data_IF_007794274791
#
_entry.id   IF_007794274791
#
_cell.length_a   1.000
_cell.length_b   1.000
_cell.length_c   1.000
_cell.angle_alpha   90.00
_cell.angle_beta   90.00
_cell.angle_gamma   90.00
#
_symmetry.space_group_name_H-M   'P 1'
#
loop_
_entity.id
_entity.type
_entity.pdbx_description
1 polymer ?
#
# COMPACT_ATOMS: atom_id res chain seq x y z
N UNK A 1 9.19 29.75 2.57
CA UNK A 1 9.56 28.06 2.77
C UNK A 1 9.35 27.56 1.02
N UNK A 2 10.32 27.14 -0.10
CA UNK A 2 9.74 26.46 -1.41
C UNK A 2 9.39 25.32 -0.88
N UNK A 3 8.25 24.80 -1.54
CA UNK A 3 7.59 23.28 -1.94
C UNK A 3 8.86 22.09 -1.37
N UNK A 4 9.96 22.51 -2.10
CA UNK A 4 11.03 21.16 -2.25
C UNK A 4 11.83 21.24 -0.30
N UNK A 5 11.90 22.35 0.46
CA UNK A 5 12.29 22.52 1.13
C UNK A 5 11.36 21.71 2.70
N UNK A 6 10.05 21.87 2.22
CA UNK A 6 8.81 20.93 3.10
C UNK A 6 8.77 19.84 3.45
N UNK A 7 9.27 19.29 1.82
CA UNK A 7 9.05 17.73 1.83
C UNK A 7 10.87 17.17 2.39
N UNK A 8 11.75 18.25 2.33
CA UNK A 8 12.90 17.80 2.36
C UNK A 8 12.82 17.84 4.51
N UNK A 9 12.00 18.26 5.37
CA UNK A 9 11.64 18.65 6.19
C UNK A 9 10.51 17.27 6.69
N UNK A 10 9.91 17.31 6.09
CA UNK A 10 9.13 16.14 5.95
C UNK A 10 9.43 14.95 6.15
N UNK A 11 10.74 14.19 5.33
CA UNK A 11 11.63 13.49 5.14
C UNK A 11 12.33 13.44 6.11
N UNK A 12 13.28 14.17 6.88
CA UNK A 12 14.12 14.57 8.08
C UNK A 12 13.42 14.17 8.99
N UNK A 13 12.12 14.36 9.57
CA UNK A 13 11.38 14.32 10.42
C UNK A 13 10.43 12.96 10.63
N UNK A 14 10.69 11.87 9.39
CA UNK A 14 10.29 11.13 9.54
C UNK A 14 8.68 10.86 9.24
N UNK A 15 8.11 11.79 8.60
CA UNK A 15 6.62 11.71 8.58
C UNK A 15 5.99 10.91 7.85
N UNK A 16 7.42 10.79 6.43
CA UNK A 16 6.36 9.35 5.31
C UNK A 16 7.20 8.16 5.68
N UNK A 17 7.51 7.98 6.63
CA UNK A 17 7.88 6.45 7.49
C UNK A 17 6.46 5.79 7.80
N UNK A 18 6.26 7.05 8.80
CA UNK A 18 5.23 7.32 10.00
C UNK A 18 3.86 7.07 9.24
N UNK A 19 3.18 8.03 8.30
CA UNK A 19 2.28 7.82 7.22
C UNK A 19 2.56 6.03 6.55
N UNK A 20 3.45 5.45 5.90
CA UNK A 20 3.50 4.27 5.38
C UNK A 20 3.35 3.34 6.51
N UNK A 21 4.15 3.48 7.87
CA UNK A 21 3.35 2.33 8.92
C UNK A 21 2.20 2.36 9.37
N UNK A 22 1.51 3.36 9.29
CA UNK A 22 0.10 4.04 9.93
C UNK A 22 -0.80 3.10 8.62
N UNK A 23 -0.42 3.27 7.31
CA UNK A 23 -0.95 3.00 6.29
C UNK A 23 -1.06 1.44 6.21
N UNK A 24 -0.38 0.70 6.18
CA UNK A 24 0.56 -0.61 6.43
C UNK A 24 -0.64 -1.00 7.72
N UNK A 25 -0.55 -0.54 8.59
CA UNK A 25 -1.19 -0.98 9.65
C UNK A 25 -2.86 -1.06 9.45
N UNK A 26 -3.38 0.34 8.76
CA UNK A 26 -4.54 0.18 8.80
C UNK A 26 -4.97 -0.84 7.29
N UNK A 27 -4.43 -1.51 6.59
CA UNK A 27 -4.31 -2.29 5.44
C UNK A 27 -4.64 -3.67 6.55
N UNK A 28 -3.35 -4.29 6.94
CA UNK A 28 -3.50 -5.51 7.42
C UNK A 28 -3.94 -5.75 8.42
N UNK A 29 -4.93 -4.96 9.36
CA UNK A 29 -5.73 -4.73 10.44
C UNK A 29 -6.87 -4.50 10.27
N UNK A 30 -7.54 -4.13 8.76
CA UNK A 30 -8.40 -3.44 7.94
C UNK A 30 -9.28 -4.68 7.22
N UNK A 31 -10.20 -4.31 6.75
CA UNK A 31 -11.23 -5.60 6.05
C UNK A 31 -10.46 -5.53 4.83
N UNK A 32 -10.15 -4.27 4.60
CA UNK A 32 -9.32 -4.26 2.85
C UNK A 32 -8.32 -5.38 2.49
N UNK A 33 -7.38 -5.63 3.79
CA UNK A 33 -6.49 -6.16 3.87
C UNK A 33 -6.85 -7.61 3.74
N UNK A 34 -7.61 -8.00 4.71
CA UNK A 34 -8.51 -9.19 4.62
C UNK A 34 -8.85 -9.49 3.19
N UNK A 35 -10.07 -8.82 2.38
CA UNK A 35 -10.20 -9.33 1.19
C UNK A 35 -9.20 -9.06 0.00
N UNK A 36 -7.78 -8.71 0.31
CA UNK A 36 -7.02 -7.85 -0.67
C UNK A 36 -6.40 -10.00 -0.17
N UNK A 37 -5.98 -10.60 0.87
CA UNK A 37 -5.42 -11.92 1.22
C UNK A 37 -6.54 -12.95 0.74
N UNK A 38 -8.02 -12.58 0.74
CA UNK A 38 -8.84 -13.68 0.43
C UNK A 38 -9.29 -14.13 -1.03
N UNK A 39 -9.21 -12.80 -1.99
CA UNK A 39 -8.42 -12.85 -3.77
C UNK A 39 -7.37 -13.08 -3.84
N UNK A 40 -6.42 -13.01 -3.32
CA UNK A 40 -5.07 -13.62 -3.72
C UNK A 40 -4.92 -15.18 -3.40
N UNK A 41 -5.85 -15.16 -2.22
CA UNK A 41 -6.02 -17.37 -1.82
C UNK A 41 -6.65 -17.65 -2.82
N UNK A 42 -8.05 -17.23 -2.87
CA UNK A 42 -8.93 -17.95 -3.82
C UNK A 42 -8.11 -17.99 -5.56
N UNK A 43 -7.20 -17.21 -6.25
CA UNK A 43 -6.76 -16.88 -7.17
C UNK A 43 -5.62 -18.57 -7.18
N UNK A 44 -4.84 -18.18 -5.93
CA UNK A 44 -3.89 -19.58 -5.79
C UNK A 44 -4.37 -20.60 -5.91
N UNK A 45 -5.67 -20.72 -5.24
CA UNK A 45 -6.50 -21.82 -5.10
C UNK A 45 -6.90 -22.41 -6.43
N UNK A 46 -7.62 -21.63 -7.20
CA UNK A 46 -8.12 -21.53 -8.92
C UNK A 46 -6.69 -21.95 -9.63
N UNK A 47 -5.79 -21.65 -9.11
CA UNK A 47 -4.26 -21.97 -10.21
C UNK A 47 -3.98 -23.62 -9.70
N UNK A 48 -4.16 -23.70 -8.62
CA UNK A 48 -3.45 -25.35 -8.08
C UNK A 48 -4.69 -26.15 -8.73
N UNK A 49 -5.54 -26.06 -8.44
CA UNK A 49 -7.02 -26.63 -8.73
C UNK A 49 -6.66 -27.07 -10.41
N UNK A 50 -6.39 -25.83 -11.32
CA UNK A 50 -6.54 -26.19 -12.24
C UNK A 50 -5.23 -26.95 -13.06
N UNK A 51 -4.22 -26.53 -12.39
CA UNK A 51 -3.08 -27.38 -12.29
C UNK A 51 -2.38 -27.72 -11.08
N UNK A 52 -2.35 -28.70 -10.51
CA UNK A 52 -1.78 -29.58 -9.17
C UNK A 52 -0.06 -29.58 -9.31
N UNK A 53 0.53 -29.57 -10.36
CA UNK A 53 1.73 -29.88 -10.78
C UNK A 53 2.46 -28.01 -10.55
N UNK A 54 1.71 -27.33 -10.56
CA UNK A 54 1.86 -26.31 -10.29
C UNK A 54 2.64 -26.06 -8.66
N UNK A 55 2.40 -26.94 -7.82
CA UNK A 55 3.06 -27.05 -6.36
C UNK A 55 4.35 -27.95 -6.31
N UNK A 56 4.73 -28.32 -7.07
CA UNK A 56 5.64 -29.64 -7.85
C UNK A 56 6.78 -28.60 -8.42
N UNK A 57 6.78 -27.42 -8.74
CA UNK A 57 7.35 -26.81 -9.92
C UNK A 57 8.13 -25.77 -9.05
N UNK A 58 9.82 -25.96 -9.51
CA UNK A 58 11.00 -24.89 -9.00
C UNK A 58 10.32 -23.36 -9.25
N UNK A 59 10.07 -23.16 -10.81
CA UNK A 59 9.05 -22.03 -11.50
C UNK A 59 7.66 -21.91 -10.16
N UNK A 60 7.20 -22.59 -9.55
CA UNK A 60 6.15 -21.96 -9.32
C UNK A 60 5.35 -20.55 -8.66
N UNK A 61 6.63 -20.06 -8.22
CA UNK A 61 6.33 -18.55 -7.28
C UNK A 61 6.64 -17.84 -9.01
N UNK A 62 7.19 -17.69 -9.83
CA UNK A 62 7.32 -17.35 -10.89
C UNK A 62 6.32 -17.48 -11.77
N UNK A 63 5.14 -18.67 -11.63
CA UNK A 63 3.97 -18.49 -12.34
C UNK A 63 3.23 -17.91 -11.66
N UNK A 64 3.26 -18.30 -10.31
CA UNK A 64 1.96 -17.36 -9.91
C UNK A 64 1.82 -15.81 -9.64
N UNK A 65 3.19 -15.26 -9.28
CA UNK A 65 3.43 -14.14 -9.42
C UNK A 65 2.71 -13.51 -10.77
N UNK A 66 2.99 -13.85 -12.07
CA UNK A 66 2.47 -13.32 -13.20
C UNK A 66 1.60 -13.70 -13.52
N UNK A 67 0.67 -14.52 -13.21
CA UNK A 67 -0.41 -14.37 -13.01
C UNK A 67 -1.44 -13.98 -11.99
N UNK A 68 -1.12 -13.46 -10.59
CA UNK A 68 -1.61 -12.76 -9.88
C UNK A 68 -1.45 -10.94 -10.67
N UNK A 69 -0.50 -10.74 -10.98
CA UNK A 69 0.26 -9.72 -11.61
C UNK A 69 -0.78 -9.31 -12.89
N UNK A 70 -1.34 -10.57 -13.73
CA UNK A 70 -2.03 -10.18 -14.73
C UNK A 70 -3.72 -10.14 -14.12
N UNK A 71 -4.02 -10.54 -13.02
CA UNK A 71 -5.50 -10.61 -12.60
C UNK A 71 -5.67 -9.31 -12.06
N UNK A 72 -4.79 -8.47 -12.29
CA UNK A 72 -5.30 -6.51 -11.56
C UNK A 72 -5.20 -6.52 -10.59
N UNK A 73 -4.95 -7.48 -9.41
CA UNK A 73 -5.32 -7.21 -8.35
C UNK A 73 -4.57 -6.11 -7.36
N UNK A 74 -3.56 -6.22 -7.71
CA UNK A 74 -2.28 -5.31 -7.30
C UNK A 74 -2.75 -3.62 -7.81
N UNK A 75 -3.22 -3.23 -9.16
CA UNK A 75 -4.16 -1.89 -9.33
C UNK A 75 -5.52 -1.80 -8.95
N UNK A 76 -6.13 -2.68 -8.39
CA UNK A 76 -7.13 -2.40 -7.33
C UNK A 76 -7.00 -1.73 -6.35
N UNK A 77 -6.11 -2.54 -5.62
CA UNK A 77 -5.21 -2.28 -4.18
C UNK A 77 -4.65 -1.16 -4.34
N UNK A 78 -4.09 -0.67 -5.48
CA UNK A 78 -3.48 0.49 -5.36
C UNK A 78 -4.52 1.97 -5.85
N UNK A 79 -5.53 1.85 -6.51
CA UNK A 79 -6.40 2.71 -6.26
C UNK A 79 -7.78 3.14 -4.85
N UNK A 80 -7.84 1.85 -4.00
CA UNK A 80 -7.96 1.90 -2.99
C UNK A 80 -7.25 2.73 -1.97
N UNK A 81 -6.28 2.64 -2.05
CA UNK A 81 -5.13 3.01 -1.03
C UNK A 81 -4.81 4.61 -1.71
N UNK A 82 -4.86 4.87 -3.10
CA UNK A 82 -5.22 6.33 -3.31
C UNK A 82 -5.73 7.09 -3.11
N UNK A 83 -7.32 6.47 -3.48
CA UNK A 83 -9.08 6.97 -2.40
C UNK A 83 -9.02 7.16 -0.98
N UNK A 84 -8.22 6.39 -0.07
CA UNK A 84 -7.71 6.38 1.40
C UNK A 84 -6.66 7.55 1.71
N UNK A 85 -6.12 7.73 0.94
CA UNK A 85 -4.43 8.86 0.85
C UNK A 85 -5.59 10.09 0.84
N UNK A 86 -6.66 10.06 -0.12
CA UNK A 86 -6.87 11.50 -0.34
C UNK A 86 -8.64 11.95 0.84
N UNK A 87 -8.93 10.90 2.07
CA UNK A 87 -9.70 11.08 3.13
C UNK A 87 -9.18 12.14 3.45
N UNK A 88 -9.97 12.92 4.38
CA UNK A 88 -9.78 14.00 5.23
C UNK A 88 -8.88 13.51 6.26
N UNK A 89 -8.74 12.82 7.04
CA UNK A 89 -7.72 12.69 8.13
C UNK A 89 -6.21 12.72 7.51
N UNK A 90 -5.78 11.71 6.39
CA UNK A 90 -4.77 11.93 5.71
C UNK A 90 -3.80 13.49 5.30
N UNK A 91 -5.19 13.94 4.34
CA UNK A 91 -4.95 15.26 4.21
C UNK A 91 -4.87 16.58 5.07
N UNK A 92 -5.51 16.91 6.20
CA UNK A 92 -5.32 16.87 7.56
C UNK A 92 -3.94 16.85 8.57
N UNK A 93 -3.43 15.49 8.41
CA UNK A 93 -2.13 15.41 9.24
C UNK A 93 -1.41 15.87 8.07
N UNK A 94 -1.27 15.65 6.86
CA UNK A 94 -0.19 16.22 6.17
C UNK A 94 -0.44 17.62 6.25
N UNK A 95 -1.46 18.56 6.18
CA UNK A 95 -1.39 20.08 6.59
C UNK A 95 -0.86 20.30 7.54
N UNK A 96 -1.31 19.81 9.06
CA UNK A 96 -0.68 19.93 10.22
C UNK A 96 0.78 19.81 10.73
N UNK A 97 1.45 18.72 9.51
CA UNK A 97 3.13 18.43 9.08
C UNK A 97 3.53 19.63 8.97
N UNK A 98 2.85 20.18 8.08
CA UNK A 98 3.46 21.17 6.67
C UNK A 98 3.11 22.66 7.65
N UNK A 99 2.21 22.67 8.69
CA UNK A 99 1.92 23.53 9.25
C UNK A 99 2.94 23.96 10.52
N UNK A 100 3.18 22.97 10.85
CA UNK A 100 3.99 22.85 12.14
C UNK A 100 5.48 23.31 11.65
N UNK A 101 5.51 22.85 10.83
CA UNK A 101 7.34 22.74 9.97
C UNK A 101 7.13 24.39 9.52
N UNK A 102 6.30 25.26 9.20
CA UNK A 102 6.39 26.88 8.28
C UNK A 102 6.44 27.33 10.05
N UNK A 103 5.72 26.83 11.02
CA UNK A 103 6.30 27.69 12.63
C UNK A 103 7.28 27.26 13.04
N UNK A 104 7.74 26.55 13.23
CA UNK A 104 9.54 25.75 13.77
C UNK A 104 10.27 26.84 13.11
N UNK A 105 9.64 27.29 11.83
CA UNK A 105 11.19 28.50 10.73
C UNK A 105 10.79 30.18 10.71
N UNK A 106 9.99 30.53 11.60
CA UNK A 106 10.01 31.87 12.33
C UNK A 106 10.53 31.72 13.45
#
# INVERSE_FOLDING_TARGET
>A
MVPEDIVLQLKRNGTFDDLRKKLLAGFQNGTQGKEFVDRLTGLMEEMVNSDPTLLSSSAAYEQITKKIEKADIYQSLRQQVLESLQKEDYKTRITEQIDSISKDNE
#
